data_IF_369346389338
#
_entry.id   IF_369346389338
#
_cell.length_a   1.000
_cell.length_b   1.000
_cell.length_c   1.000
_cell.angle_alpha   90.00
_cell.angle_beta   90.00
_cell.angle_gamma   90.00
#
_symmetry.space_group_name_H-M   'P 1'
#
loop_
_entity.id
_entity.type
_entity.pdbx_description
1 polymer ?
#
# COMPACT_ATOMS: atom_id res chain seq x y z
N UNK A 1 20.47 -8.48 9.03
CA UNK A 1 19.98 -9.33 8.06
C UNK A 1 18.35 -8.70 7.96
N UNK A 2 18.66 -7.19 6.89
CA UNK A 2 17.55 -6.59 6.45
C UNK A 2 16.67 -7.90 6.23
N UNK A 3 15.77 -7.15 6.96
CA UNK A 3 14.05 -8.52 6.37
C UNK A 3 13.79 -7.77 5.49
N UNK A 4 14.47 -7.97 3.91
CA UNK A 4 13.53 -8.00 2.68
C UNK A 4 12.48 -7.89 2.45
N UNK A 5 11.14 -6.93 2.36
CA UNK A 5 9.87 -7.87 2.81
C UNK A 5 9.72 -7.86 1.09
N UNK A 6 10.14 -8.97 0.26
CA UNK A 6 9.85 -9.30 -0.86
C UNK A 6 8.66 -8.02 -1.71
N UNK A 7 7.49 -8.36 -0.97
CA UNK A 7 6.22 -7.51 -1.63
C UNK A 7 6.47 -6.23 -1.57
N UNK A 8 7.65 -5.18 -0.78
CA UNK A 8 7.69 -4.23 -0.75
C UNK A 8 8.76 -3.59 -1.77
N UNK A 9 9.45 -4.57 -2.28
CA UNK A 9 10.95 -4.31 -2.66
C UNK A 9 10.19 -4.46 -4.74
N UNK A 10 9.11 -5.28 -4.91
CA UNK A 10 8.32 -5.64 -5.70
C UNK A 10 7.30 -4.52 -6.28
N UNK A 11 6.92 -4.32 -5.52
CA UNK A 11 6.36 -2.98 -5.09
C UNK A 11 6.76 -1.42 -5.91
N UNK A 12 7.59 -1.36 -5.05
CA UNK A 12 9.03 -0.49 -5.68
C UNK A 12 9.32 -0.45 -6.84
N UNK A 13 9.60 -1.41 -7.31
CA UNK A 13 9.67 -1.64 -9.08
C UNK A 13 8.90 -1.20 -9.53
N UNK A 14 7.46 -2.01 -9.28
CA UNK A 14 6.71 -1.49 -10.05
C UNK A 14 6.46 0.06 -10.13
N UNK A 15 6.29 0.55 -8.91
CA UNK A 15 5.91 2.03 -9.03
C UNK A 15 7.07 3.23 -10.10
N UNK A 16 8.02 2.71 -9.99
CA UNK A 16 9.21 3.36 -10.24
C UNK A 16 9.43 2.84 -11.95
N UNK A 17 9.02 1.90 -12.62
CA UNK A 17 8.45 1.95 -14.19
C UNK A 17 6.92 2.58 -14.36
N UNK A 18 6.19 2.83 -13.52
CA UNK A 18 4.77 3.85 -13.99
C UNK A 18 5.01 5.16 -13.48
N UNK A 19 5.53 5.61 -12.70
CA UNK A 19 5.62 6.85 -12.74
C UNK A 19 6.98 7.69 -13.76
N UNK A 20 6.19 8.39 -14.62
CA UNK A 20 6.81 9.35 -15.50
C UNK A 20 7.88 10.43 -15.22
N UNK A 21 8.50 10.80 -14.42
CA UNK A 21 9.23 12.07 -13.52
C UNK A 21 8.51 11.86 -12.27
N UNK A 22 9.38 12.64 -11.39
CA UNK A 22 9.52 12.93 -9.84
C UNK A 22 9.32 11.59 -9.20
N UNK A 23 9.93 10.39 -9.65
CA UNK A 23 10.14 8.90 -8.89
C UNK A 23 10.66 9.53 -7.10
N UNK A 24 11.36 10.39 -6.56
CA UNK A 24 11.66 10.80 -5.58
C UNK A 24 10.09 11.22 -4.95
N UNK A 25 9.54 12.17 -5.46
CA UNK A 25 8.52 12.28 -4.78
C UNK A 25 7.21 11.53 -4.17
N UNK A 26 7.43 10.59 -5.46
CA UNK A 26 6.31 9.00 -5.54
C UNK A 26 6.90 8.37 -4.33
N UNK A 27 8.18 8.35 -4.16
CA UNK A 27 8.81 7.22 -2.98
C UNK A 27 8.80 8.16 -1.58
N UNK A 28 8.47 9.10 -2.02
CA UNK A 28 8.59 9.71 -0.43
C UNK A 28 7.26 9.70 0.35
N UNK A 29 6.28 9.87 -0.95
CA UNK A 29 4.78 9.73 -0.18
C UNK A 29 4.85 8.57 0.28
N UNK A 30 5.48 6.88 -0.20
CA UNK A 30 5.07 6.07 -0.25
C UNK A 30 5.46 5.89 1.12
N UNK A 31 6.69 6.39 1.53
CA UNK A 31 7.48 6.00 2.51
C UNK A 31 6.68 7.31 3.79
N UNK A 32 5.96 8.24 3.23
CA UNK A 32 5.43 8.73 4.32
C UNK A 32 3.74 8.15 4.60
N UNK A 33 3.32 7.47 3.74
CA UNK A 33 1.99 6.35 3.88
C UNK A 33 2.13 5.60 4.66
N UNK A 34 3.86 4.88 4.80
CA UNK A 34 4.33 3.80 5.86
C UNK A 34 4.31 4.04 7.57
N UNK A 35 4.56 5.69 7.39
CA UNK A 35 4.55 6.44 8.57
C UNK A 35 3.46 6.59 9.58
N UNK A 36 2.46 6.94 8.50
CA UNK A 36 1.38 7.81 8.97
C UNK A 36 0.47 6.78 9.48
N UNK A 37 0.27 5.86 8.54
CA UNK A 37 -0.76 3.89 8.92
C UNK A 37 -0.26 3.34 9.63
N UNK A 38 -1.06 2.04 10.36
CA UNK A 38 -0.27 1.18 11.02
C UNK A 38 0.28 -0.02 9.66
N UNK A 39 1.23 -0.48 10.35
CA UNK A 39 1.79 -1.28 9.33
C UNK A 39 0.78 -2.71 8.72
N UNK A 40 0.51 -2.95 9.38
CA UNK A 40 -0.57 -4.14 8.70
C UNK A 40 -1.78 -3.40 7.63
N UNK A 41 -2.13 -2.94 8.12
CA UNK A 41 -3.17 -2.22 6.88
C UNK A 41 -2.05 -1.40 5.75
N UNK A 42 -0.97 -0.77 5.84
CA UNK A 42 0.08 -0.35 4.90
C UNK A 42 0.09 -1.92 4.67
N UNK A 43 0.86 -2.67 4.92
CA UNK A 43 1.32 -4.10 3.94
C UNK A 43 0.01 -4.71 3.32
N UNK A 44 -1.34 -4.30 4.16
CA UNK A 44 -2.63 -5.33 3.40
C UNK A 44 -3.13 -4.62 2.05
N UNK A 45 -2.63 -3.00 1.90
CA UNK A 45 -2.96 -2.19 0.89
C UNK A 45 -2.00 -2.32 -0.31
N UNK A 46 -0.47 -2.34 -0.06
CA UNK A 46 0.61 -2.47 -0.82
C UNK A 46 -0.13 -4.35 -1.14
N UNK A 47 -0.41 -5.13 -0.96
CA UNK A 47 -0.65 -6.27 -1.46
C UNK A 47 -1.35 -7.08 -2.58
N UNK A 48 -2.77 -5.95 -2.16
CA UNK A 48 -3.95 -5.86 -3.09
C UNK A 48 -3.81 -5.15 -4.42
N UNK A 49 -2.81 -3.95 -3.73
CA UNK A 49 -2.21 -2.99 -4.89
C UNK A 49 -1.36 -3.44 -6.17
N UNK A 50 -0.19 -4.57 -5.48
CA UNK A 50 0.44 -5.12 -6.20
C UNK A 50 -0.14 -6.35 -7.02
N UNK A 51 -1.31 -6.85 -6.51
CA UNK A 51 -2.00 -7.89 -7.17
C UNK A 51 -2.74 -7.17 -8.11
N UNK A 52 -3.44 -6.15 -8.38
CA UNK A 52 -4.03 -5.66 -9.25
C UNK A 52 -3.45 -4.50 -10.37
N UNK A 53 -1.89 -4.51 -9.72
CA UNK A 53 -0.67 -3.49 -10.66
C UNK A 53 -1.58 -2.28 -10.36
N UNK A 54 -1.81 -1.69 -9.52
CA UNK A 54 -2.09 -0.39 -9.06
C UNK A 54 -0.86 0.48 -8.27
N UNK A 55 -0.48 1.65 -8.95
CA UNK A 55 0.87 2.43 -9.22
C UNK A 55 0.25 4.13 -8.19
N UNK A 56 -0.96 4.18 -8.89
CA UNK A 56 -1.30 5.45 -8.23
C UNK A 56 -1.21 5.08 -6.22
N UNK A 57 -0.45 6.16 -6.20
CA UNK A 57 -0.65 5.89 -4.11
C UNK A 57 -1.54 6.89 -3.58
N UNK A 58 -2.54 7.69 -4.42
CA UNK A 58 -4.00 7.69 -4.28
C UNK A 58 -5.16 6.85 -4.05
N UNK A 59 -4.67 6.14 -4.64
CA UNK A 59 -5.54 4.76 -4.60
C UNK A 59 -4.88 3.95 -4.02
N UNK A 60 -3.91 3.78 -3.44
CA UNK A 60 -3.01 2.69 -2.22
C UNK A 60 -3.67 3.60 -0.85
N UNK A 61 -3.70 4.69 -0.88
CA UNK A 61 -4.11 5.48 0.37
C UNK A 61 -5.12 5.10 0.66
N UNK A 62 -6.51 5.51 -0.03
CA UNK A 62 -7.71 4.85 -0.13
C UNK A 62 -7.40 3.75 0.51
N UNK A 63 -6.97 2.31 -0.27
CA UNK A 63 -7.14 1.49 -0.07
C UNK A 63 -6.50 1.40 2.12
N UNK A 64 -5.52 1.92 2.21
CA UNK A 64 -5.06 1.93 3.52
C UNK A 64 -5.98 2.25 4.54
N UNK A 65 -6.61 2.91 4.17
CA UNK A 65 -7.88 3.63 4.85
C UNK A 65 -9.05 2.55 5.09
N UNK A 66 -9.57 2.15 4.35
CA UNK A 66 -10.24 0.62 4.24
C UNK A 66 -10.22 -0.14 4.93
N UNK A 67 -8.49 -0.23 4.79
CA UNK A 67 -8.03 -1.78 5.82
C UNK A 67 -8.34 -1.18 7.23
N UNK A 68 -7.42 -0.16 7.79
CA UNK A 68 -7.88 0.53 8.66
C UNK A 68 -9.32 0.48 9.18
N UNK A 69 -10.37 0.96 8.22
CA UNK A 69 -11.79 1.05 8.27
C UNK A 69 -12.09 -0.11 8.73
N UNK A 70 -11.80 -1.63 8.13
CA UNK A 70 -12.80 -2.67 8.04
C UNK A 70 -12.19 -3.32 9.53
N UNK A 71 -10.61 -3.01 10.02
CA UNK A 71 -10.45 -3.36 11.38
C UNK A 71 -10.78 -3.10 11.82
N UNK A 72 -11.30 -1.47 12.43
CA UNK A 72 -12.12 -0.71 13.46
C UNK A 72 -13.80 -1.16 13.02
N UNK A 73 -13.87 -1.26 12.44
CA UNK A 73 -15.78 -1.27 11.66
C UNK A 73 -15.50 -2.75 11.12
N UNK A 74 -15.13 -3.85 11.82
CA UNK A 74 -15.46 -5.43 11.20
C UNK A 74 -17.10 -5.81 11.64
N UNK A 75 -17.94 -5.09 10.99
CA UNK A 75 -19.23 -5.77 10.74
C UNK A 75 -19.45 -7.01 9.74
N UNK A 76 -18.52 -8.25 10.41
CA UNK A 76 -18.57 -9.40 10.14
C UNK A 76 -19.84 -9.37 8.95
N UNK A 77 -18.88 -9.34 8.09
CA UNK A 77 -19.88 -9.54 6.68
C UNK A 77 -20.20 -11.25 6.77
N UNK A 78 -21.35 -11.38 7.16
CA UNK A 78 -22.00 -12.61 6.94
C UNK A 78 -22.20 -13.47 6.02
N UNK A 79 -20.87 -14.62 6.07
CA UNK A 79 -20.80 -15.37 4.82
C UNK A 79 -22.02 -15.94 4.85
N UNK A 80 -22.81 -15.66 3.96
CA UNK A 80 -24.59 -16.24 2.95
C UNK A 80 -23.64 -17.34 2.69
#
# INVERSE_FOLDING_TARGET
>A
MRGHCDLLDQYVSGLKKHVRGSGHRQLNRLLNLKRMYPKEAFLCAVKKAAHYGLYDLNRLESLIIKSVAGDYFNLEEEAL
#
